data_IF_624575822999
#
_entry.id   IF_624575822999
#
_cell.length_a   1.000
_cell.length_b   1.000
_cell.length_c   1.000
_cell.angle_alpha   90.00
_cell.angle_beta   90.00
_cell.angle_gamma   90.00
#
_symmetry.space_group_name_H-M   'P 1'
#
loop_
_entity.id
_entity.type
_entity.pdbx_description
1 polymer ?
#
# COMPACT_ATOMS: atom_id res chain seq x y z
N UNK A 1 -41.36 45.14 -23.94
CA UNK A 1 -42.05 43.77 -23.58
C UNK A 1 -40.75 42.90 -24.29
N UNK A 2 -39.98 43.38 -25.24
CA UNK A 2 -38.79 42.29 -25.69
C UNK A 2 -37.47 42.40 -25.18
N UNK A 3 -37.39 43.36 -24.38
CA UNK A 3 -36.45 43.48 -22.97
C UNK A 3 -36.57 42.28 -22.39
N UNK A 4 -37.55 42.37 -21.62
CA UNK A 4 -37.88 41.30 -20.85
C UNK A 4 -37.66 39.65 -20.65
N UNK A 5 -37.55 39.58 -22.21
CA UNK A 5 -37.38 38.25 -22.73
C UNK A 5 -36.11 37.37 -22.80
N UNK A 6 -35.42 38.68 -22.97
CA UNK A 6 -33.81 38.65 -23.29
C UNK A 6 -33.06 38.65 -21.98
N UNK A 7 -33.30 38.88 -20.88
CA UNK A 7 -32.94 38.83 -19.30
C UNK A 7 -33.49 37.48 -18.70
N UNK A 8 -34.53 36.82 -19.05
CA UNK A 8 -34.97 35.39 -18.57
C UNK A 8 -34.30 34.29 -19.58
N UNK A 9 -33.59 34.29 -20.33
CA UNK A 9 -32.82 33.58 -21.09
C UNK A 9 -31.28 33.59 -20.78
N UNK A 10 -30.83 34.54 -20.28
CA UNK A 10 -29.48 34.77 -19.46
C UNK A 10 -29.37 34.05 -18.29
N UNK A 11 -30.93 34.13 -17.35
CA UNK A 11 -30.15 33.60 -16.09
C UNK A 11 -30.59 32.15 -16.00
N UNK A 12 -31.46 31.76 -17.41
CA UNK A 12 -31.63 30.23 -17.31
C UNK A 12 -29.89 29.62 -18.11
N UNK A 13 -29.06 29.90 -18.35
CA UNK A 13 -27.80 29.75 -19.00
C UNK A 13 -26.75 29.78 -17.66
N UNK A 14 -26.90 30.29 -16.65
CA UNK A 14 -26.41 30.63 -15.61
C UNK A 14 -26.56 29.16 -14.83
N UNK A 15 -27.62 28.57 -15.28
CA UNK A 15 -27.97 27.56 -13.85
C UNK A 15 -27.30 26.09 -14.23
N UNK A 16 -26.64 25.69 -15.69
CA UNK A 16 -26.00 25.21 -16.09
C UNK A 16 -24.47 25.10 -14.79
N UNK A 17 -24.02 25.15 -13.74
CA UNK A 17 -23.21 24.78 -12.58
C UNK A 17 -23.31 22.92 -12.99
N UNK A 18 -22.21 22.95 -13.32
CA UNK A 18 -21.73 21.61 -13.71
C UNK A 18 -21.40 20.93 -12.28
N UNK A 19 -22.75 20.12 -12.01
CA UNK A 19 -22.53 19.22 -10.99
C UNK A 19 -21.04 18.06 -11.79
N UNK A 20 -19.93 19.21 -11.18
CA UNK A 20 -18.83 17.76 -10.79
C UNK A 20 -19.46 16.64 -10.01
N UNK A 21 -19.83 15.62 -10.75
CA UNK A 21 -20.04 14.76 -10.29
C UNK A 21 -18.75 14.51 -8.77
N UNK A 22 -18.54 14.56 -7.70
CA UNK A 22 -17.88 14.18 -6.81
C UNK A 22 -17.54 12.69 -7.17
N UNK A 23 -16.28 12.31 -7.34
CA UNK A 23 -15.45 10.67 -7.59
C UNK A 23 -16.53 10.18 -6.56
N UNK A 24 -16.80 9.57 -6.20
CA UNK A 24 -17.20 8.67 -4.67
C UNK A 24 -16.14 7.68 -4.40
N UNK A 25 -16.30 7.09 -3.11
CA UNK A 25 -15.01 5.89 -3.03
C UNK A 25 -15.35 4.97 -3.40
N UNK A 26 -16.03 4.33 -3.94
CA UNK A 26 -16.75 3.12 -4.28
C UNK A 26 -16.20 3.18 -5.70
N UNK A 27 -16.57 4.50 -6.85
CA UNK A 27 -15.71 4.64 -7.70
C UNK A 27 -14.47 4.17 -8.22
N UNK A 28 -13.63 5.04 -6.53
CA UNK A 28 -12.38 5.18 -6.79
C UNK A 28 -11.62 3.66 -7.01
N UNK A 29 -12.13 2.87 -5.71
CA UNK A 29 -11.90 1.90 -5.25
C UNK A 29 -12.37 0.59 -6.22
N UNK A 30 -13.20 0.65 -7.26
CA UNK A 30 -13.99 -0.31 -8.34
C UNK A 30 -12.45 0.25 -9.13
N UNK A 31 -12.00 1.30 -9.38
CA UNK A 31 -11.51 1.88 -10.45
C UNK A 31 -9.67 1.23 -10.31
N UNK A 32 -9.05 0.83 -9.05
CA UNK A 32 -8.35 0.18 -8.29
C UNK A 32 -8.12 -0.88 -8.69
N UNK A 33 -9.45 -1.65 -8.26
CA UNK A 33 -9.72 -3.05 -8.31
C UNK A 33 -9.33 -3.43 -9.83
N UNK A 34 -10.13 -2.85 -11.03
CA UNK A 34 -9.58 -2.78 -12.24
C UNK A 34 -8.03 -2.53 -12.75
N UNK A 35 -7.58 -1.76 -12.55
CA UNK A 35 -5.85 -1.57 -12.34
C UNK A 35 -5.15 -3.02 -11.60
N UNK A 36 -5.56 -3.41 -10.89
CA UNK A 36 -4.58 -5.06 -10.54
C UNK A 36 -5.30 -5.85 -11.64
N UNK A 37 -6.52 -6.23 -11.91
CA UNK A 37 -6.81 -7.02 -12.94
C UNK A 37 -8.15 -7.50 -13.03
N UNK A 38 -8.80 -7.27 -11.46
CA UNK A 38 -10.08 -7.12 -11.14
C UNK A 38 -10.68 -8.27 -9.65
N UNK A 39 -11.36 -8.44 -9.42
CA UNK A 39 -11.75 -8.76 -8.15
C UNK A 39 -10.90 -10.69 -8.45
N UNK A 40 -11.62 -10.99 -9.34
CA UNK A 40 -10.86 -12.54 -9.32
C UNK A 40 -9.70 -12.61 -9.55
N UNK A 41 -8.22 -11.94 -9.76
CA UNK A 41 -7.16 -11.77 -10.15
C UNK A 41 -6.81 -11.30 -8.52
N UNK A 42 -7.34 -10.30 -7.85
CA UNK A 42 -6.84 -10.07 -6.44
C UNK A 42 -7.30 -11.39 -5.58
N UNK A 43 -8.16 -11.93 -5.62
CA UNK A 43 -8.35 -13.09 -4.82
C UNK A 43 -7.85 -14.27 -5.20
N UNK A 44 -7.14 -14.75 -6.40
CA UNK A 44 -6.05 -15.65 -6.41
C UNK A 44 -4.89 -15.93 -6.05
N UNK A 45 -4.76 -14.34 -5.53
CA UNK A 45 -3.61 -14.23 -4.90
C UNK A 45 -3.26 -15.03 -3.66
N UNK A 46 -2.32 -15.78 -3.45
CA UNK A 46 -2.32 -16.42 -2.44
C UNK A 46 -0.72 -16.54 -1.63
N UNK A 47 0.05 -16.55 -2.69
CA UNK A 47 1.86 -16.63 -2.05
C UNK A 47 2.14 -15.50 -2.77
N UNK A 48 3.29 -14.42 -2.36
CA UNK A 48 3.96 -13.46 -2.92
C UNK A 48 5.52 -13.51 -2.47
N UNK A 49 6.30 -14.07 -3.45
CA UNK A 49 7.82 -13.78 -3.09
C UNK A 49 8.61 -12.07 -4.01
N UNK A 50 9.33 -11.01 -3.03
CA UNK A 50 9.19 -10.29 -3.66
C UNK A 50 11.37 -10.34 -2.94
N UNK A 51 12.07 -10.19 -4.58
CA UNK A 51 13.14 -10.19 -4.33
C UNK A 51 13.85 -9.35 -4.86
N UNK A 52 15.26 -8.26 -4.25
CA UNK A 52 15.65 -6.87 -4.83
C UNK A 52 16.78 -6.67 -3.73
N UNK A 53 16.94 -5.17 -4.10
CA UNK A 53 17.80 -4.18 -3.04
C UNK A 53 16.87 -3.48 -2.51
N UNK A 54 17.31 -2.94 -1.59
CA UNK A 54 17.51 -1.53 -0.71
C UNK A 54 19.00 -0.48 -0.78
N UNK A 55 18.36 0.34 -1.62
CA UNK A 55 19.72 1.42 -1.70
C UNK A 55 19.36 2.73 -1.02
N UNK A 56 20.06 2.41 0.40
CA UNK A 56 20.48 3.95 1.51
C UNK A 56 21.56 3.97 2.04
N UNK A 57 21.98 5.74 2.10
CA UNK A 57 22.68 6.06 1.95
C UNK A 57 24.59 5.74 1.70
N UNK A 58 24.09 5.00 -0.21
CA UNK A 58 25.06 4.39 -0.98
C UNK A 58 25.50 3.12 -0.31
N UNK A 59 25.19 2.16 0.38
CA UNK A 59 24.73 1.19 0.60
C UNK A 59 23.69 0.40 0.01
N UNK A 60 23.83 -0.71 -0.66
CA UNK A 60 22.77 -1.72 -1.56
C UNK A 60 23.05 -2.85 0.09
N UNK A 61 21.35 -2.92 0.17
CA UNK A 61 21.13 -4.22 1.10
C UNK A 61 20.47 -5.21 0.31
N UNK A 62 20.83 -6.67 0.25
CA UNK A 62 19.95 -7.30 -0.67
C UNK A 62 18.19 -7.47 0.79
N UNK A 63 17.60 -7.40 -0.17
CA UNK A 63 15.83 -7.58 0.97
C UNK A 63 14.92 -8.94 -0.53
N UNK A 64 14.22 -9.85 0.74
CA UNK A 64 13.66 -10.49 0.20
C UNK A 64 12.35 -10.18 1.13
N UNK A 65 11.36 -10.14 0.92
CA UNK A 65 10.00 -10.26 1.33
C UNK A 65 8.83 -11.49 0.68
N UNK A 66 8.77 -12.41 1.75
CA UNK A 66 7.85 -13.17 1.46
C UNK A 66 6.76 -13.67 2.30
N UNK A 67 5.37 -13.69 1.68
CA UNK A 67 3.98 -13.53 2.46
C UNK A 67 3.06 -14.43 2.37
N UNK A 68 2.25 -15.07 2.70
CA UNK A 68 1.07 -16.16 2.50
C UNK A 68 0.10 -15.43 3.21
N UNK A 69 -0.91 -15.43 2.11
CA UNK A 69 -2.64 -14.47 2.64
C UNK A 69 -2.67 -15.31 3.73
N UNK A 70 -3.04 -14.51 4.65
CA UNK A 70 -3.58 -14.29 6.22
C UNK A 70 -2.82 -15.44 7.13
N UNK A 71 -1.75 -15.48 6.56
CA UNK A 71 -0.89 -16.77 7.69
C UNK A 71 0.17 -16.20 7.81
N UNK A 72 1.40 -15.82 7.16
CA UNK A 72 2.17 -14.84 7.82
C UNK A 72 3.03 -13.84 6.53
N UNK A 73 4.27 -12.97 7.14
CA UNK A 73 4.82 -12.55 6.45
C UNK A 73 6.31 -12.56 6.93
N UNK A 74 7.69 -12.66 6.50
CA UNK A 74 8.98 -12.51 6.35
C UNK A 74 9.49 -11.75 5.22
N UNK A 75 10.12 -10.46 6.30
CA UNK A 75 11.07 -10.11 5.55
C UNK A 75 12.60 -10.50 6.05
N UNK A 76 13.44 -10.71 5.11
CA UNK A 76 15.03 -10.67 5.34
C UNK A 76 15.60 -9.93 4.46
N UNK A 77 16.59 -9.22 5.43
CA UNK A 77 17.82 -8.46 4.54
C UNK A 77 19.23 -8.76 4.70
N UNK A 78 19.69 -8.16 4.51
CA UNK A 78 21.41 -8.79 4.45
C UNK A 78 21.96 -7.53 3.95
N UNK A 79 22.88 -7.20 5.42
CA UNK A 79 23.42 -5.64 5.68
C UNK A 79 25.01 -6.05 6.11
N UNK A 80 25.49 -5.43 5.63
CA UNK A 80 27.62 -5.49 5.83
C UNK A 80 27.55 -7.00 6.06
N UNK A 81 27.16 -8.03 5.75
CA UNK A 81 27.52 -9.63 5.66
C UNK A 81 26.64 -10.06 6.95
N UNK A 82 25.61 -9.31 7.24
CA UNK A 82 24.79 -10.16 8.76
C UNK A 82 23.32 -10.17 8.27
N UNK A 83 22.87 -11.22 8.01
CA UNK A 83 21.47 -11.62 8.60
C UNK A 83 20.76 -10.71 9.37
N UNK A 84 19.61 -10.10 8.90
CA UNK A 84 18.39 -9.74 9.50
C UNK A 84 17.11 -9.50 9.12
N UNK A 85 16.04 -9.91 9.86
CA UNK A 85 14.81 -10.36 9.61
C UNK A 85 13.58 -9.43 10.99
N UNK A 86 12.24 -9.58 9.81
CA UNK A 86 10.95 -9.54 10.43
C UNK A 86 10.21 -10.61 10.20
N UNK A 87 9.83 -10.89 11.14
CA UNK A 87 8.84 -12.08 10.80
C UNK A 87 7.58 -11.57 11.88
N UNK A 88 6.15 -12.12 10.74
CA UNK A 88 5.20 -11.91 11.77
C UNK A 88 4.00 -12.96 11.43
N UNK A 89 3.32 -13.62 11.94
CA UNK A 89 2.27 -14.35 11.96
C UNK A 89 1.18 -14.06 12.69
N UNK A 90 -0.30 -14.66 12.54
CA UNK A 90 -1.31 -14.05 13.12
C UNK A 90 -1.61 -13.82 14.75
N UNK A 91 -0.72 -14.73 15.29
CA UNK A 91 -0.67 -14.19 16.65
C UNK A 91 0.16 -13.54 17.55
N UNK A 92 1.93 -13.26 16.71
CA UNK A 92 2.94 -12.69 17.08
C UNK A 92 3.73 -11.93 15.94
N UNK A 93 4.35 -11.13 16.38
CA UNK A 93 5.54 -10.88 15.60
C UNK A 93 6.67 -10.56 16.04
N UNK A 94 7.92 -10.88 15.18
CA UNK A 94 9.23 -11.07 15.95
C UNK A 94 10.05 -9.97 14.76
N UNK A 95 11.19 -9.31 15.67
CA UNK A 95 12.71 -9.01 14.98
C UNK A 95 13.76 -9.48 15.28
N UNK A 96 14.89 -9.64 14.12
CA UNK A 96 16.07 -9.94 14.55
C UNK A 96 17.21 -9.05 13.75
N UNK A 97 17.74 -7.81 14.40
CA UNK A 97 18.36 -6.69 13.67
C UNK A 97 19.92 -7.28 14.10
N UNK A 98 20.72 -7.81 13.80
CA UNK A 98 22.02 -7.67 14.41
C UNK A 98 22.64 -6.27 13.89
N UNK A 99 22.67 -5.86 12.67
CA UNK A 99 23.11 -4.92 12.05
C UNK A 99 22.92 -3.21 13.28
N UNK A 100 21.87 -3.81 13.79
CA UNK A 100 20.91 -2.23 14.65
C UNK A 100 21.52 -2.82 16.27
N UNK A 101 22.42 -4.07 16.22
CA UNK A 101 23.01 -4.09 17.80
C UNK A 101 22.52 -5.02 18.61
N UNK A 102 21.27 -5.49 17.92
CA UNK A 102 20.29 -6.54 18.85
C UNK A 102 21.34 -8.11 18.78
N UNK A 103 21.16 -8.76 20.05
CA UNK A 103 21.84 -9.73 20.30
C UNK A 103 21.42 -11.23 20.34
N UNK A 104 19.67 -10.82 20.05
CA UNK A 104 18.79 -12.40 20.26
C UNK A 104 17.53 -11.61 19.68
N UNK A 105 16.49 -12.27 19.08
CA UNK A 105 15.00 -12.28 18.40
C UNK A 105 14.49 -11.28 19.57
N UNK A 106 13.81 -10.61 19.27
CA UNK A 106 13.02 -9.66 20.28
C UNK A 106 11.58 -9.43 19.53
N UNK A 107 10.32 -9.09 20.46
CA UNK A 107 8.82 -9.21 19.96
C UNK A 107 8.55 -7.38 18.79
N UNK A 108 8.23 -8.10 18.46
CA UNK A 108 7.85 -6.48 17.33
C UNK A 108 7.71 -5.91 18.06
N UNK A 109 7.55 -4.67 18.00
CA UNK A 109 6.16 -3.67 18.64
C UNK A 109 4.82 -3.23 18.26
N UNK A 110 4.13 -3.34 18.65
CA UNK A 110 2.70 -3.61 18.65
C UNK A 110 2.30 -2.67 17.69
N UNK A 111 2.48 -1.55 17.42
CA UNK A 111 2.31 -0.58 16.13
C UNK A 111 2.47 -1.03 14.64
N UNK A 112 4.21 -2.02 15.30
CA UNK A 112 4.37 -2.35 13.26
C UNK A 112 4.00 -3.81 13.72
N UNK A 113 3.48 -4.81 14.82
CA UNK A 113 3.18 -5.58 14.58
C UNK A 113 1.58 -5.39 13.73
N UNK A 114 0.83 -4.91 14.53
CA UNK A 114 -0.58 -4.52 13.78
C UNK A 114 -0.52 -4.27 12.14
N UNK A 115 0.80 -3.12 11.96
CA UNK A 115 0.80 -2.79 10.12
C UNK A 115 1.42 -4.33 8.92
N UNK A 116 1.69 -4.75 10.17
CA UNK A 116 2.81 -6.62 9.52
C UNK A 116 1.38 -7.49 9.42
N UNK A 117 0.16 -7.48 10.27
CA UNK A 117 -1.28 -8.06 10.06
C UNK A 117 -1.92 -7.63 8.80
N UNK A 118 -1.35 -6.71 8.47
CA UNK A 118 -2.30 -5.70 7.77
C UNK A 118 -1.80 -6.28 6.19
N UNK A 119 -0.67 -5.85 6.11
CA UNK A 119 0.50 -6.72 5.23
C UNK A 119 0.37 -8.26 4.88
N UNK A 120 -0.38 -8.69 5.32
CA UNK A 120 -0.50 -10.24 5.34
C UNK A 120 -1.63 -10.78 4.53
N UNK A 121 -2.58 -9.27 4.83
CA UNK A 121 -3.64 -9.46 3.55
C UNK A 121 -3.29 -9.30 1.63
N UNK A 122 -2.95 -9.92 1.29
CA UNK A 122 -2.38 -9.84 0.62
C UNK A 122 -3.47 -9.58 -0.89
N UNK A 123 -4.46 -9.52 -0.75
CA UNK A 123 -5.67 -8.91 -1.87
C UNK A 123 -5.90 -7.64 -1.29
N UNK A 124 -5.41 -7.06 -0.42
CA UNK A 124 -5.34 -5.27 0.08
C UNK A 124 -6.63 -4.85 1.10
N UNK A 125 -6.44 -3.66 1.15
CA UNK A 125 -7.48 -3.06 1.90
C UNK A 125 -8.86 -2.87 0.96
N UNK A 126 -8.55 -2.65 -0.21
CA UNK A 126 -9.69 -2.28 -0.91
C UNK A 126 -10.43 -3.55 -1.56
N UNK A 127 -9.99 -4.68 -1.22
CA UNK A 127 -10.74 -5.64 -1.85
C UNK A 127 -11.70 -6.26 -0.89
N UNK A 128 -13.47 -6.60 -1.00
CA UNK A 128 -14.08 -6.34 0.21
C UNK A 128 -13.85 -5.55 1.78
N UNK A 129 -13.25 -4.45 0.92
CA UNK A 129 -13.20 -3.41 2.46
C UNK A 129 -14.30 -3.30 3.63
N UNK A 130 -15.21 -3.31 3.00
CA UNK A 130 -16.99 -3.39 3.89
C UNK A 130 -16.55 -4.64 4.79
N UNK A 131 -17.04 -5.96 4.21
CA UNK A 131 -16.96 -7.27 5.41
C UNK A 131 -16.05 -7.34 6.05
N UNK A 132 -14.42 -6.78 5.70
CA UNK A 132 -13.35 -6.58 6.22
C UNK A 132 -13.19 -6.06 7.76
N UNK A 133 -14.90 -5.44 7.59
CA UNK A 133 -14.88 -3.88 8.67
C UNK A 133 -13.17 -2.63 8.45
N UNK A 134 -13.28 -2.30 6.83
CA UNK A 134 -12.42 -1.39 6.63
C UNK A 134 -13.30 0.01 6.66
N UNK A 135 -12.83 0.88 6.86
CA UNK A 135 -13.79 2.31 6.82
C UNK A 135 -12.46 3.29 5.53
N UNK A 136 -13.02 3.51 4.74
CA UNK A 136 -12.85 4.50 3.99
C UNK A 136 -13.01 5.75 3.41
N UNK A 137 -12.69 6.94 3.95
CA UNK A 137 -12.99 8.36 3.28
C UNK A 137 -12.24 8.76 2.08
N UNK A 138 -12.56 10.04 1.26
CA UNK A 138 -12.73 10.58 0.00
C UNK A 138 -12.26 11.70 1.03
N UNK A 139 -10.60 12.57 1.03
CA UNK A 139 -10.43 13.13 1.66
C UNK A 139 -10.16 14.93 1.27
N UNK A 140 -9.52 14.12 -0.24
CA UNK A 140 -9.24 15.49 -1.22
C UNK A 140 -8.79 14.65 -2.39
N UNK A 141 -8.23 15.33 -3.43
CA UNK A 141 -7.32 15.48 -4.45
C UNK A 141 -5.82 15.76 -3.94
N UNK A 142 -5.30 15.08 -4.79
CA UNK A 142 -3.31 16.05 -4.37
C UNK A 142 -2.87 15.75 -6.02
N UNK A 143 -2.17 16.39 -6.25
CA UNK A 143 -0.93 16.21 -7.31
C UNK A 143 0.08 15.50 -6.56
N UNK A 144 0.41 14.60 -7.53
CA UNK A 144 1.51 13.56 -6.99
C UNK A 144 2.24 13.61 -8.09
N UNK A 145 3.71 13.47 -8.35
CA UNK A 145 4.46 13.54 -9.04
C UNK A 145 4.02 13.71 -10.56
N UNK A 146 3.22 14.61 -10.76
CA UNK A 146 2.28 15.62 -11.79
C UNK A 146 1.50 14.89 -12.30
N UNK A 147 0.91 13.86 -11.58
CA UNK A 147 -0.89 13.21 -11.92
C UNK A 147 -1.42 14.11 -10.40
N UNK A 148 -2.90 14.20 -10.89
CA UNK A 148 -3.40 14.20 -10.12
C UNK A 148 -4.24 12.17 -9.33
N UNK A 149 -4.02 12.83 -7.89
CA UNK A 149 -4.59 11.51 -7.07
C UNK A 149 -5.54 11.87 -6.43
N UNK A 150 -6.32 10.75 -5.69
CA UNK A 150 -7.34 10.73 -5.02
C UNK A 150 -6.77 10.28 -3.65
N UNK A 151 -7.16 10.92 -2.53
CA UNK A 151 -6.29 10.70 -1.00
C UNK A 151 -7.67 10.39 -0.80
N UNK A 152 -7.33 8.78 -0.26
CA UNK A 152 -8.48 7.67 0.64
C UNK A 152 -7.76 7.25 1.85
N UNK A 153 -8.41 8.65 2.89
CA UNK A 153 -7.99 7.63 4.35
C UNK A 153 -8.53 6.22 5.15
N UNK A 154 -7.59 5.67 4.75
CA UNK A 154 -8.33 4.10 5.44
C UNK A 154 -7.97 3.46 6.43
N UNK A 155 -9.09 3.19 7.31
CA UNK A 155 -8.61 2.99 8.78
C UNK A 155 -9.23 1.87 8.85
N UNK A 156 -8.54 0.63 9.40
CA UNK A 156 -7.94 -0.69 9.14
C UNK A 156 -9.25 -1.13 11.00
N UNK A 157 -9.45 -2.46 10.85
CA UNK A 157 -10.31 -3.09 11.93
C UNK A 157 -9.64 -2.87 13.44
N UNK A 158 -8.29 -2.73 13.39
CA UNK A 158 -7.41 -3.10 14.06
C UNK A 158 -6.74 -1.52 14.81
N UNK A 159 -7.24 -0.64 13.85
CA UNK A 159 -7.03 1.02 14.40
C UNK A 159 -5.98 1.56 13.59
N UNK A 160 -5.19 0.72 12.76
CA UNK A 160 -3.98 1.22 11.83
C UNK A 160 -4.89 2.23 10.89
N UNK A 161 -4.17 3.61 10.77
CA UNK A 161 -4.72 4.28 9.61
C UNK A 161 -3.38 4.18 8.66
N UNK A 162 -4.15 4.75 7.22
CA UNK A 162 -3.21 4.81 6.32
C UNK A 162 -3.68 5.47 4.85
N UNK A 163 -3.30 6.83 4.50
CA UNK A 163 -3.84 7.44 3.51
C UNK A 163 -3.11 6.84 2.24
N UNK A 164 -4.36 6.41 1.23
CA UNK A 164 -3.51 5.87 0.00
C UNK A 164 -3.76 6.91 -1.18
N UNK A 165 -2.88 7.06 -1.98
CA UNK A 165 -3.13 8.52 -2.80
C UNK A 165 -3.46 7.18 -4.28
N UNK A 166 -4.62 7.54 -4.69
CA UNK A 166 -5.13 6.96 -6.01
C UNK A 166 -4.90 7.68 -7.37
N UNK A 167 -3.82 7.00 -8.22
CA UNK A 167 -3.96 7.95 -9.42
C UNK A 167 -4.65 8.13 -10.42
N UNK A 168 -5.40 9.40 -10.85
CA UNK A 168 -6.88 9.37 -11.25
C UNK A 168 -6.82 8.83 -12.48
N UNK A 169 -5.68 8.22 -13.14
CA UNK A 169 -5.49 8.27 -14.60
C UNK A 169 -5.64 6.24 -14.71
N UNK A 170 -4.50 6.18 -14.20
CA UNK A 170 -4.63 4.92 -13.97
C UNK A 170 -4.75 4.02 -13.01
N UNK A 171 -5.29 4.02 -11.96
CA UNK A 171 -5.98 3.76 -10.76
C UNK A 171 -5.49 2.84 -9.79
N UNK A 172 -4.12 3.19 -9.49
CA UNK A 172 -2.49 2.96 -9.08
C UNK A 172 -2.62 3.62 -7.97
N UNK A 173 -1.66 2.72 -6.93
CA UNK A 173 -1.66 3.47 -5.63
C UNK A 173 -0.23 4.11 -6.11
N UNK A 174 0.03 5.64 -5.79
CA UNK A 174 1.36 6.15 -6.41
C UNK A 174 2.29 6.49 -5.17
N UNK A 175 1.25 7.11 -3.94
CA UNK A 175 1.78 7.19 -2.26
C UNK A 175 1.35 6.51 -1.59
N UNK A 176 1.53 6.11 -0.32
CA UNK A 176 0.72 5.90 0.78
C UNK A 176 1.60 7.29 2.12
N UNK A 177 0.85 7.49 3.28
CA UNK A 177 1.27 8.28 4.07
C UNK A 177 0.88 7.53 5.56
N UNK A 178 1.76 6.90 6.54
CA UNK A 178 1.26 6.55 7.66
C UNK A 178 2.22 6.93 8.36
N UNK A 179 1.40 7.07 9.69
CA UNK A 179 1.67 6.61 11.03
C UNK A 179 2.65 5.85 11.65
N UNK A 180 3.82 6.26 12.06
CA UNK A 180 4.47 5.16 12.69
C UNK A 180 5.05 5.50 14.05
N UNK A 181 5.10 4.66 15.15
CA UNK A 181 6.00 5.08 15.73
C UNK A 181 7.27 4.94 16.22
N UNK A 182 8.04 5.43 16.78
CA UNK A 182 9.60 5.48 16.83
C UNK A 182 9.82 5.60 18.63
N UNK A 183 10.10 4.84 19.31
CA UNK A 183 10.49 5.42 20.74
C UNK A 183 9.53 5.95 21.06
N UNK A 184 8.14 5.91 21.16
CA UNK A 184 7.21 6.81 21.43
C UNK A 184 6.69 7.68 20.82
N UNK A 185 7.53 8.53 19.85
CA UNK A 185 6.87 9.53 18.77
C UNK A 185 6.36 8.83 17.63
N UNK A 186 5.30 9.54 17.26
CA UNK A 186 4.76 9.29 16.33
C UNK A 186 5.71 9.78 14.76
N UNK A 187 5.56 9.67 13.97
CA UNK A 187 6.37 10.13 12.94
C UNK A 187 5.42 9.62 11.23
N UNK A 188 5.10 10.98 10.44
CA UNK A 188 4.80 10.51 9.15
C UNK A 188 5.57 9.82 8.13
N UNK A 189 5.16 8.42 7.65
CA UNK A 189 6.04 7.84 6.82
C UNK A 189 5.09 7.90 5.75
N UNK A 190 5.87 8.58 4.69
CA UNK A 190 5.80 9.01 3.02
C UNK A 190 6.18 7.19 2.35
N UNK A 191 5.28 6.86 1.64
CA UNK A 191 6.08 6.23 0.77
C UNK A 191 5.78 6.26 -0.62
N UNK A 192 6.63 6.40 -1.62
CA UNK A 192 6.13 6.47 -3.19
C UNK A 192 6.11 5.11 -4.10
N UNK A 193 5.63 4.92 -4.91
CA UNK A 193 5.23 3.75 -5.81
C UNK A 193 5.33 3.67 -6.67
N UNK A 194 6.64 3.07 -7.72
CA UNK A 194 6.56 3.35 -9.32
C UNK A 194 6.77 2.12 -9.92
N UNK A 195 7.23 2.34 -10.98
CA UNK A 195 7.88 0.92 -12.13
C UNK A 195 6.39 0.06 -12.18
N UNK A 196 5.47 0.53 -11.84
CA UNK A 196 4.68 -0.80 -12.12
C UNK A 196 4.52 -1.34 -13.60
N UNK A 197 4.89 -3.14 -13.53
CA UNK A 197 4.77 -3.72 -14.18
C UNK A 197 4.16 -5.07 -13.88
N UNK A 198 3.71 -6.07 -14.64
CA UNK A 198 3.02 -7.22 -13.97
C UNK A 198 4.44 -8.17 -14.19
N UNK A 199 4.23 -8.76 -13.25
CA UNK A 199 5.44 -10.40 -12.85
C UNK A 199 4.76 -11.44 -14.34
N UNK A 200 5.42 -12.79 -14.29
CA UNK A 200 5.13 -13.34 -15.12
C UNK A 200 3.73 -14.36 -15.33
N UNK A 201 3.33 -14.11 -13.68
CA UNK A 201 1.56 -14.67 -13.92
C UNK A 201 0.49 -13.67 -13.71
N UNK A 202 0.67 -12.56 -14.37
CA UNK A 202 0.44 -11.29 -15.27
C UNK A 202 -0.33 -10.46 -13.65
N UNK A 203 0.16 -10.42 -12.53
CA UNK A 203 -0.26 -9.74 -11.44
C UNK A 203 0.75 -8.12 -11.78
N UNK A 204 -0.16 -7.07 -11.27
CA UNK A 204 0.64 -5.53 -11.58
C UNK A 204 1.22 -5.36 -9.77
N UNK A 205 2.85 -5.01 -9.98
CA UNK A 205 3.04 -4.33 -8.95
C UNK A 205 3.96 -3.50 -8.69
N UNK A 206 4.11 -2.09 -7.58
CA UNK A 206 5.40 -1.37 -7.83
C UNK A 206 6.56 -1.91 -8.22
N UNK A 207 7.45 -2.31 -9.12
CA UNK A 207 8.62 -2.65 -8.91
C UNK A 207 10.20 -1.58 -8.41
N UNK A 208 9.71 -0.35 -8.14
CA UNK A 208 9.97 0.54 -7.13
C UNK A 208 9.42 1.16 -6.18
N UNK A 209 9.71 1.44 -5.15
CA UNK A 209 8.98 1.88 -3.93
C UNK A 209 10.18 2.56 -2.44
N UNK A 210 10.08 4.12 -2.84
CA UNK A 210 10.84 4.94 -1.89
C UNK A 210 10.24 5.28 -0.87
N UNK A 211 10.59 5.49 0.49
CA UNK A 211 10.47 6.23 1.68
C UNK A 211 12.08 7.29 2.02
N UNK A 212 11.40 7.58 3.40
CA UNK A 212 12.93 8.13 4.09
C UNK A 212 13.93 7.12 4.54
N UNK A 213 13.98 5.64 4.48
CA UNK A 213 14.76 4.67 4.76
C UNK A 213 15.59 4.49 3.19
N UNK A 214 15.30 4.97 2.51
CA UNK A 214 15.48 4.94 1.04
C UNK A 214 14.74 4.16 -0.36
N UNK A 215 15.65 3.43 -1.34
CA UNK A 215 14.72 2.94 -2.41
C UNK A 215 14.90 1.48 -2.24
N UNK A 216 13.53 0.88 -2.72
CA UNK A 216 13.65 -0.33 -2.77
C UNK A 216 13.18 -1.17 -4.15
N UNK A 217 14.09 -1.52 -4.97
CA UNK A 217 14.04 -1.71 -6.45
C UNK A 217 14.06 -3.24 -6.12
N UNK A 218 13.19 -4.00 -6.84
CA UNK A 218 12.53 -5.32 -7.54
C UNK A 218 12.77 -6.06 -8.43
N UNK A 219 13.82 -6.95 -8.27
CA UNK A 219 14.50 -7.60 -9.65
C UNK A 219 13.45 -8.71 -9.82
N UNK A 220 12.44 -9.68 -9.18
CA UNK A 220 11.78 -10.30 -9.26
C UNK A 220 10.59 -10.53 -8.14
N UNK A 221 9.39 -10.56 -8.80
CA UNK A 221 8.39 -10.82 -7.76
C UNK A 221 8.07 -12.20 -8.78
N UNK A 222 7.75 -13.23 -7.41
CA UNK A 222 6.84 -14.54 -7.78
C UNK A 222 5.27 -14.63 -7.04
N UNK A 223 4.62 -15.02 -7.55
CA UNK A 223 3.40 -15.35 -6.93
C UNK A 223 3.00 -16.68 -6.98
N UNK A 224 1.95 -17.27 -6.16
CA UNK A 224 1.27 -18.11 -6.09
C UNK A 224 1.97 -19.29 -5.63
N UNK A 225 3.56 -19.09 -5.59
CA UNK A 225 4.55 -19.98 -5.13
C UNK A 225 4.21 -21.53 -3.80
N UNK A 226 4.41 -22.50 -4.05
CA UNK A 226 4.64 -22.79 -2.60
C UNK A 226 5.09 -22.48 -1.39
N UNK A 227 5.03 -22.45 -0.56
CA UNK A 227 5.97 -21.59 0.99
C UNK A 227 5.45 -22.67 1.96
N UNK A 228 6.88 -23.01 2.54
CA UNK A 228 7.11 -23.79 3.81
C UNK A 228 6.89 -22.48 4.98
N UNK A 229 5.58 -22.84 5.98
CA UNK A 229 5.10 -21.66 6.60
C UNK A 229 5.86 -22.16 7.77
N UNK A 230 6.88 -22.88 7.94
CA UNK A 230 7.58 -23.00 9.09
C UNK A 230 8.61 -21.35 9.29
N UNK A 231 8.89 -20.44 7.91
CA UNK A 231 9.11 -19.73 8.12
C UNK A 231 8.81 -18.37 8.63
N UNK A 232 7.67 -18.62 9.00
CA UNK A 232 6.79 -17.92 10.06
C UNK A 232 6.61 -18.19 11.10
N UNK A 233 7.41 -19.40 11.54
CA UNK A 233 7.57 -19.30 13.01
C UNK A 233 8.53 -18.67 13.83
N UNK A 234 8.42 -18.04 14.64
CA UNK A 234 9.62 -17.61 15.72
C UNK A 234 10.54 -18.29 16.77
#
# INVERSE_FOLDING_TARGET
MKNLIIFGLFVIAMVLVQFAQAQTVDEIVDKYIASQGGKEKIASLKTIKMEGSLSTQGIDVTITSTRSHGIGMRIDFEAMGTSNYRVANATKGSMFMPVMGMSAPDDMPEDQYKSAVNQMDLQGAFYNYKEKGITIELVGKETVAGSEASNLKVTYKNGVITNYFIDSKTGRIVKTLAKQSNNGQEMDVETTYTDYKQNADGYWFPYSTTNTQGTITYEKITTNMPVDESIYKN
#
